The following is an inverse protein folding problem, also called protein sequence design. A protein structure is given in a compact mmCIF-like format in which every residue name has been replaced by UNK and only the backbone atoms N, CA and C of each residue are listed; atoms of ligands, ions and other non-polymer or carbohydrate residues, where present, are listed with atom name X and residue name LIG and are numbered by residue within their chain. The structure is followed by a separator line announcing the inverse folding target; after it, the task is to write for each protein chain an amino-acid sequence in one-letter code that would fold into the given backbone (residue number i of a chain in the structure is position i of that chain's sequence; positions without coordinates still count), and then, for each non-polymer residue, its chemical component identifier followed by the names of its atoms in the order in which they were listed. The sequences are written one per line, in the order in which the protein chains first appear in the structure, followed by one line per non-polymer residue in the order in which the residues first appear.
data_IF_329364110020
#
_entry.id   IF_329364110020
#
_cell.length_a   1.000
_cell.length_b   1.000
_cell.length_c   1.000
_cell.angle_alpha   90.00
_cell.angle_beta   90.00
_cell.angle_gamma   90.00
#
_symmetry.space_group_name_H-M   'P 1'
#
loop_
_entity.id
_entity.type
_entity.pdbx_description
1 polymer ?
#
# COMPACT_ATOMS: atom_id res chain seq x y z
N UNK A 1 -7.35 3.21 -29.70
CA UNK A 1 -7.92 2.49 -28.90
C UNK A 1 -7.02 1.26 -28.81
N UNK A 2 -6.14 1.42 -27.47
CA UNK A 2 -5.08 0.60 -27.25
C UNK A 2 -5.76 -0.68 -26.81
N UNK A 3 -5.10 -1.53 -27.22
CA UNK A 3 -6.05 -3.31 -26.86
C UNK A 3 -4.68 -3.28 -25.33
N UNK A 4 -5.90 -3.09 -24.14
CA UNK A 4 -5.23 -3.67 -23.13
C UNK A 4 -4.89 -5.04 -22.72
N UNK A 5 -3.59 -5.17 -22.68
CA UNK A 5 -2.82 -6.56 -22.98
C UNK A 5 -3.15 -7.44 -21.48
N UNK A 6 -3.95 -8.10 -21.60
CA UNK A 6 -4.58 -9.00 -20.14
C UNK A 6 -3.34 -9.54 -19.82
N UNK A 7 -2.76 -8.85 -19.09
CA UNK A 7 -1.55 -9.17 -17.68
C UNK A 7 -1.65 -10.84 -17.41
N UNK A 8 -0.73 -12.12 -18.12
CA UNK A 8 -1.30 -13.17 -17.71
C UNK A 8 -0.25 -13.22 -16.17
N UNK A 9 -0.64 -13.42 -15.30
CA UNK A 9 -0.21 -13.94 -13.86
C UNK A 9 0.16 -15.26 -14.31
N UNK A 10 1.34 -15.53 -13.86
CA UNK A 10 2.44 -16.51 -13.61
C UNK A 10 1.82 -17.29 -12.42
N UNK A 11 1.25 -18.20 -11.95
CA UNK A 11 1.47 -19.31 -11.01
C UNK A 11 2.24 -19.67 -10.74
N UNK A 12 3.13 -19.90 -9.82
CA UNK A 12 4.03 -20.59 -9.09
C UNK A 12 5.60 -20.38 -9.70
N UNK A 13 6.33 -19.67 -8.68
CA UNK A 13 8.11 -19.92 -8.99
C UNK A 13 8.17 -18.81 -8.00
N UNK A 14 9.42 -19.08 -7.61
CA UNK A 14 10.17 -18.11 -6.32
C UNK A 14 10.68 -16.70 -7.42
N UNK A 15 10.24 -15.76 -7.06
CA UNK A 15 9.96 -14.63 -7.81
C UNK A 15 12.00 -14.28 -7.51
N UNK A 16 12.31 -13.43 -8.73
CA UNK A 16 13.81 -12.97 -8.26
C UNK A 16 13.57 -12.13 -7.39
N UNK A 17 12.51 -11.30 -7.51
CA UNK A 17 12.38 -9.88 -6.51
C UNK A 17 13.03 -10.35 -4.92
N UNK A 18 12.25 -12.31 -4.93
CA UNK A 18 12.36 -12.59 -3.44
C UNK A 18 13.74 -12.74 -3.07
N UNK A 19 14.49 -12.20 -1.48
CA UNK A 19 15.84 -13.09 -1.41
C UNK A 19 15.48 -13.34 0.04
N UNK A 20 14.58 -13.12 0.83
CA UNK A 20 14.23 -14.13 2.39
C UNK A 20 13.03 -14.08 2.37
N UNK A 21 12.51 -15.01 3.44
CA UNK A 21 11.09 -15.74 3.41
C UNK A 21 10.58 -14.10 4.17
N UNK A 22 9.38 -13.75 3.82
CA UNK A 22 8.94 -12.93 4.43
C UNK A 22 8.22 -13.27 6.30
N UNK A 23 7.89 -12.08 6.67
CA UNK A 23 7.86 -12.43 8.22
C UNK A 23 6.20 -11.93 8.49
N UNK A 24 5.67 -12.38 8.39
CA UNK A 24 3.89 -12.13 8.99
C UNK A 24 2.89 -13.47 9.60
N UNK A 25 2.36 -13.18 10.06
CA UNK A 25 1.05 -13.81 10.76
C UNK A 25 0.31 -14.69 9.92
N UNK A 26 0.20 -15.98 10.42
CA UNK A 26 -0.26 -17.24 9.57
C UNK A 26 -1.74 -16.55 9.35
N UNK A 27 -1.81 -16.85 7.23
CA UNK A 27 -3.02 -16.63 6.82
C UNK A 27 -3.06 -14.93 6.36
N UNK A 28 -2.29 -14.21 6.79
CA UNK A 28 -1.74 -12.57 6.52
C UNK A 28 -1.89 -12.81 4.56
N UNK A 29 -2.45 -11.48 4.28
CA UNK A 29 -2.40 -11.20 3.25
C UNK A 29 -1.36 -10.25 2.54
N UNK A 30 -0.51 -9.93 3.38
CA UNK A 30 0.50 -9.08 2.69
C UNK A 30 2.17 -9.40 2.06
N UNK A 31 2.09 -10.92 2.33
CA UNK A 31 3.01 -11.35 1.58
C UNK A 31 2.39 -11.77 -0.02
N UNK A 32 1.42 -11.93 0.35
CA UNK A 32 0.67 -12.06 -1.16
C UNK A 32 0.33 -10.88 -2.23
N UNK A 33 0.27 -9.21 -1.61
CA UNK A 33 0.51 -8.32 -1.97
C UNK A 33 1.92 -7.92 -2.23
N UNK A 34 2.95 -8.62 -1.14
CA UNK A 34 4.05 -8.28 -1.99
C UNK A 34 4.74 -9.26 -2.59
N UNK A 35 4.48 -10.03 -3.08
CA UNK A 35 4.72 -11.39 -4.52
C UNK A 35 3.77 -10.96 -5.62
N UNK A 36 2.78 -10.09 -5.20
CA UNK A 36 2.19 -9.69 -6.89
C UNK A 36 3.24 -8.50 -7.18
N UNK A 37 3.30 -7.58 -6.05
CA UNK A 37 4.23 -6.49 -6.27
C UNK A 37 5.74 -6.66 -6.90
N UNK A 38 5.98 -7.46 -6.56
CA UNK A 38 7.57 -8.30 -7.47
C UNK A 38 7.12 -9.33 -8.26
N UNK A 39 6.15 -9.22 -8.80
CA UNK A 39 5.35 -10.29 -10.35
C UNK A 39 5.92 -8.91 -11.12
N UNK A 40 4.87 -7.87 -10.50
CA UNK A 40 4.33 -6.92 -11.75
C UNK A 40 5.54 -6.12 -12.08
N UNK A 41 6.99 -5.87 -10.79
CA UNK A 41 8.10 -4.87 -11.22
C UNK A 41 8.70 -6.12 -12.09
N UNK A 42 8.65 -7.54 -12.49
CA UNK A 42 9.54 -8.73 -12.95
C UNK A 42 9.38 -8.27 -14.32
N UNK A 43 7.91 -8.39 -14.35
CA UNK A 43 7.33 -8.30 -15.50
C UNK A 43 7.37 -6.71 -16.31
N UNK A 44 7.64 -5.97 -15.71
CA UNK A 44 7.85 -4.61 -16.51
C UNK A 44 9.60 -4.15 -16.58
N UNK A 45 10.21 -5.12 -15.95
CA UNK A 45 12.00 -4.87 -16.03
C UNK A 45 12.18 -4.02 -15.15
N UNK A 46 11.44 -3.90 -14.14
CA UNK A 46 11.95 -2.51 -13.27
C UNK A 46 12.32 -2.99 -11.79
N UNK A 47 13.00 -4.46 -11.77
CA UNK A 47 13.15 -4.92 -10.49
C UNK A 47 14.27 -4.60 -10.00
N UNK A 48 15.55 -4.49 -10.96
CA UNK A 48 16.29 -3.72 -10.46
C UNK A 48 16.67 -2.20 -10.71
N UNK A 49 15.31 -1.51 -10.51
CA UNK A 49 15.58 0.55 -10.84
C UNK A 49 14.12 0.80 -10.23
N UNK A 50 13.31 0.30 -9.55
CA UNK A 50 12.69 0.75 -8.80
C UNK A 50 12.60 0.72 -7.21
N UNK A 51 12.57 1.74 -6.65
CA UNK A 51 12.87 2.32 -5.11
C UNK A 51 11.43 2.16 -4.63
N UNK A 52 11.20 1.03 -3.35
CA UNK A 52 10.11 1.55 -2.47
C UNK A 52 10.63 2.13 -1.51
N UNK A 53 9.85 2.51 -1.29
CA UNK A 53 9.54 3.44 0.09
C UNK A 53 8.68 2.54 1.76
N UNK A 54 9.00 2.16 2.54
CA UNK A 54 8.31 1.59 2.78
C UNK A 54 7.93 2.28 4.03
N UNK A 55 6.35 2.31 4.51
CA UNK A 55 5.89 2.85 5.86
C UNK A 55 5.94 1.74 7.57
N UNK A 56 5.53 2.49 8.26
CA UNK A 56 5.56 1.70 9.27
C UNK A 56 4.38 0.60 10.07
N UNK A 57 4.53 -0.12 9.94
CA UNK A 57 3.54 -1.48 10.49
C UNK A 57 4.38 -2.47 9.76
N UNK A 58 2.93 -3.20 9.61
CA UNK A 58 2.98 -4.62 9.11
C UNK A 58 3.84 -4.72 7.84
N UNK A 59 3.68 -3.64 7.04
CA UNK A 59 4.20 -3.27 5.69
C UNK A 59 5.93 -3.06 5.66
N UNK A 60 6.17 -2.30 6.56
CA UNK A 60 7.80 -2.71 7.06
C UNK A 60 8.55 -4.23 7.05
N UNK A 61 7.58 -4.90 7.96
CA UNK A 61 8.15 -6.34 8.23
C UNK A 61 8.47 -7.08 6.69
N UNK A 62 7.85 -6.82 5.54
CA UNK A 62 7.66 -7.26 4.57
C UNK A 62 9.07 -6.80 3.90
N UNK A 63 9.91 -6.56 3.71
CA UNK A 63 11.15 -6.24 3.21
C UNK A 63 12.01 -7.19 2.87
N UNK A 64 11.26 -8.45 1.77
CA UNK A 64 11.77 -9.28 1.54
C UNK A 64 11.86 -8.99 0.10
N UNK A 65 11.68 -8.16 -0.11
CA UNK A 65 11.63 -7.58 -1.77
C UNK A 65 13.11 -7.50 -2.16
N UNK A 66 14.22 -7.49 -3.16
CA UNK A 66 15.10 -7.51 -3.77
C UNK A 66 15.23 -5.93 -4.52
N UNK A 67 15.32 -4.97 -3.39
CA UNK A 67 14.77 -3.98 -4.28
C UNK A 67 15.28 -3.05 -3.40
N UNK A 68 15.83 -1.51 -4.27
CA UNK A 68 16.23 -0.13 -3.10
C UNK A 68 15.02 -0.11 -2.05
N UNK A 69 15.60 -0.06 -1.07
CA UNK A 69 14.32 -0.31 0.21
C UNK A 69 14.81 0.96 1.01
N UNK A 70 13.70 2.04 1.14
CA UNK A 70 13.88 3.01 2.58
C UNK A 70 12.51 2.89 3.13
N UNK A 71 13.22 2.58 4.44
CA UNK A 71 12.16 2.76 5.55
C UNK A 71 11.68 4.30 5.88
N UNK A 72 10.39 4.87 6.03
CA UNK A 72 10.11 6.15 6.25
C UNK A 72 9.46 6.20 7.68
N UNK A 73 9.51 7.42 7.97
CA UNK A 73 8.81 7.40 9.36
C UNK A 73 6.87 7.57 9.54
N UNK A 74 6.60 7.36 10.39
CA UNK A 74 5.25 6.74 10.42
C UNK A 74 4.31 7.69 9.60
N UNK A 75 3.66 7.63 8.73
CA UNK A 75 2.95 8.29 7.72
C UNK A 75 3.98 9.12 6.46
N UNK A 76 5.36 9.17 6.85
CA UNK A 76 6.25 10.15 5.95
C UNK A 76 6.49 9.36 4.40
N UNK A 77 5.94 7.98 4.18
CA UNK A 77 6.10 7.76 2.75
C UNK A 77 6.01 8.48 1.76
N UNK A 78 4.78 8.44 1.45
CA UNK A 78 4.65 9.77 0.76
C UNK A 78 5.73 10.95 0.03
N UNK A 79 6.43 11.93 1.08
CA UNK A 79 6.80 12.28 1.45
C UNK A 79 7.98 12.34 0.97
N UNK A 80 8.79 11.19 1.14
CA UNK A 80 10.45 10.62 1.38
C UNK A 80 9.91 10.16 -0.12
N UNK A 81 8.96 9.87 -0.99
CA UNK A 81 9.12 9.12 -2.17
C UNK A 81 9.16 10.40 -3.19
N UNK A 82 8.29 11.32 -3.35
CA UNK A 82 8.12 12.49 -3.34
C UNK A 82 9.64 13.16 -3.81
N UNK A 83 10.31 13.23 -2.85
CA UNK A 83 11.85 13.69 -2.61
C UNK A 83 12.78 13.09 -3.78
N UNK A 84 12.52 11.60 -3.46
CA UNK A 84 13.25 10.49 -4.63
C UNK A 84 13.00 10.98 -5.68
N UNK A 85 11.78 10.63 -5.97
CA UNK A 85 11.08 10.84 -7.40
C UNK A 85 11.56 12.17 -7.91
N UNK A 86 11.96 13.14 -7.46
CA UNK A 86 12.32 14.59 -8.14
C UNK A 86 14.01 14.64 -7.76
N UNK A 87 14.69 14.03 -6.69
CA UNK A 87 16.08 13.52 -7.62
C UNK A 87 16.87 12.50 -8.45
N UNK A 88 15.71 11.80 -8.84
CA UNK A 88 15.32 10.33 -9.81
C UNK A 88 14.70 10.24 -10.35
N UNK A 89 14.05 11.30 -11.25
CA UNK A 89 13.27 11.39 -11.89
C UNK A 89 12.86 10.29 -12.90
N UNK A 90 13.80 9.51 -13.52
CA UNK A 90 13.91 7.98 -14.16
C UNK A 90 13.50 6.72 -13.45
N UNK A 91 13.69 6.65 -12.30
CA UNK A 91 13.10 5.52 -11.59
C UNK A 91 11.76 5.69 -11.13
N UNK A 92 11.48 4.42 -11.20
CA UNK A 92 10.17 4.10 -10.55
C UNK A 92 9.95 3.90 -9.40
N UNK A 93 9.07 4.87 -8.80
CA UNK A 93 9.44 4.97 -6.86
C UNK A 93 8.04 4.54 -6.60
N UNK A 94 7.65 4.09 -5.83
CA UNK A 94 6.46 3.28 -4.79
C UNK A 94 6.69 3.47 -3.67
N UNK A 95 5.39 3.96 -3.01
CA UNK A 95 5.38 3.55 -1.49
C UNK A 95 4.28 2.52 -1.26
N UNK A 96 4.29 1.47 -0.31
CA UNK A 96 4.15 0.47 0.29
C UNK A 96 3.42 0.77 1.84
N UNK A 97 2.44 1.01 2.70
CA UNK A 97 1.97 1.57 3.44
C UNK A 97 0.86 0.47 3.80
N UNK A 98 0.45 0.54 4.99
CA UNK A 98 -1.12 0.28 5.92
C UNK A 98 -1.73 1.13 5.91
N UNK A 99 -2.98 0.64 6.12
CA UNK A 99 -4.18 2.11 6.11
C UNK A 99 -4.19 3.03 7.37
N UNK A 100 -3.74 2.48 8.13
CA UNK A 100 -3.78 3.63 9.58
C UNK A 100 -2.43 4.43 9.08
N UNK A 101 -0.95 4.27 8.13
CA UNK A 101 0.15 4.89 7.94
C UNK A 101 -0.28 6.28 7.03
N UNK A 102 -0.85 5.38 6.27
CA UNK A 102 -1.17 5.82 4.90
C UNK A 102 -2.43 7.24 5.00
N UNK A 103 -3.50 6.96 5.42
CA UNK A 103 -4.40 7.50 5.35
C UNK A 103 -4.90 8.30 6.90
N UNK A 104 -4.21 8.08 8.08
CA UNK A 104 -4.47 8.38 9.45
C UNK A 104 -3.12 9.25 9.66
N UNK A 105 -1.93 8.74 10.07
CA UNK A 105 -0.75 9.60 10.45
C UNK A 105 -0.11 10.04 9.33
N UNK A 106 -0.25 9.75 8.00
CA UNK A 106 0.18 10.23 7.05
C UNK A 106 -0.75 10.70 6.13
N UNK A 107 -1.82 10.98 6.40
CA UNK A 107 -3.22 11.69 5.82
C UNK A 107 -2.79 13.22 4.62
N UNK A 108 -2.03 13.73 6.07
CA UNK A 108 -1.37 15.38 5.21
C UNK A 108 -0.34 15.09 4.18
N UNK A 109 0.44 13.93 3.85
CA UNK A 109 1.16 13.51 3.18
C UNK A 109 0.78 12.95 2.06
N UNK A 110 -0.02 12.03 2.11
CA UNK A 110 -0.88 11.04 0.96
C UNK A 110 -1.66 12.64 0.27
N UNK A 111 -2.15 13.17 1.04
CA UNK A 111 -3.03 14.54 0.38
C UNK A 111 -2.48 15.33 -0.63
N UNK A 112 -1.21 16.06 0.09
CA UNK A 112 -0.27 16.59 0.01
C UNK A 112 0.34 15.92 -1.85
N UNK A 113 0.59 14.79 -1.60
CA UNK A 113 1.67 14.09 -2.81
C UNK A 113 0.56 13.89 -3.99
N UNK A 114 -0.88 13.80 -3.88
CA UNK A 114 -2.41 13.64 -4.76
C UNK A 114 -2.42 15.11 -5.84
N UNK A 115 -2.14 15.76 -4.28
CA UNK A 115 -2.55 17.50 -4.73
C UNK A 115 -1.72 18.14 -5.61
N UNK A 116 0.09 17.53 -5.23
CA UNK A 116 0.73 17.81 -6.21
C UNK A 116 0.84 17.29 -7.28
N UNK A 117 -0.07 16.38 -7.78
CA UNK A 117 0.14 14.70 -9.07
C UNK A 117 1.78 14.36 -8.97
N UNK A 118 2.20 14.24 -7.91
CA UNK A 118 3.95 13.13 -8.01
C UNK A 118 3.60 12.11 -8.50
N UNK A 119 4.32 12.39 -9.22
CA UNK A 119 4.49 10.81 -9.97
C UNK A 119 5.18 9.33 -9.60
N UNK A 120 4.41 9.08 -8.45
CA UNK A 120 4.74 7.80 -7.74
C UNK A 120 3.66 6.86 -7.82
N UNK A 121 3.80 5.80 -7.23
CA UNK A 121 2.85 4.93 -7.12
C UNK A 121 2.50 4.85 -5.47
N UNK A 122 1.00 5.04 -5.10
CA UNK A 122 1.20 4.42 -3.52
C UNK A 122 -0.06 3.25 -3.45
N UNK A 123 0.52 2.31 -2.90
CA UNK A 123 -0.03 0.69 -2.44
C UNK A 123 -0.51 1.10 -1.02
N UNK A 124 -1.86 1.02 -0.91
CA UNK A 124 -2.01 0.98 0.68
C UNK A 124 -2.92 -0.25 1.01
N UNK A 125 -2.54 -1.54 1.96
CA UNK A 125 -2.17 -2.45 2.03
C UNK A 125 -3.32 -2.19 3.12
N UNK A 126 -4.68 -2.17 3.07
CA UNK A 126 -5.60 -2.31 3.90
C UNK A 126 -6.22 -3.54 4.78
N UNK A 127 -5.60 -3.58 5.63
CA UNK A 127 -6.37 -4.74 6.71
C UNK A 127 -7.69 -4.18 7.73
N UNK A 128 -7.75 -2.69 7.95
CA UNK A 128 -9.36 -2.85 8.17
C UNK A 128 -8.29 -1.90 10.03
N UNK A 129 -7.26 -2.16 10.34
CA UNK A 129 -7.10 -1.93 11.46
C UNK A 129 -5.22 -1.53 11.69
N UNK A 130 -5.07 -0.79 13.12
CA UNK A 130 -3.87 -1.24 12.86
C UNK A 130 -3.47 -2.54 14.31
N UNK A 131 -2.75 -3.06 12.82
CA UNK A 131 -2.44 -4.60 12.96
C UNK A 131 -1.46 -4.60 13.90
N UNK A 132 -0.09 -4.11 13.46
CA UNK A 132 1.27 -4.32 14.48
C UNK A 132 0.92 -4.08 15.93
N UNK A 133 0.29 -3.17 16.36
CA UNK A 133 -0.44 -2.28 17.63
C UNK A 133 -0.80 -3.27 17.89
N UNK A 134 -1.84 -4.54 17.55
CA UNK A 134 -2.84 -5.17 18.49
C UNK A 134 -4.51 -4.99 17.69
N UNK A 135 -4.30 -4.33 17.28
CA UNK A 135 -5.65 -4.67 15.71
C UNK A 135 -6.60 -2.96 16.48
N UNK A 136 -5.98 -2.23 16.78
CA UNK A 136 -6.94 -1.03 16.79
C UNK A 136 -7.91 -0.20 15.51
N UNK A 137 -8.67 0.37 16.35
CA UNK A 137 -9.55 1.28 14.89
C UNK A 137 -8.81 2.03 14.16
N UNK A 138 -8.55 1.86 13.31
CA UNK A 138 -8.20 2.23 11.89
C UNK A 138 -8.87 3.13 11.11
N UNK A 139 -8.44 4.50 10.03
CA UNK A 139 -9.79 5.14 9.38
C UNK A 139 -10.75 4.49 8.72
N UNK A 140 -10.49 2.97 8.24
CA UNK A 140 -10.90 1.76 7.10
C UNK A 140 -11.73 1.21 7.78
N UNK A 141 -11.70 0.85 9.23
CA UNK A 141 -12.43 0.21 9.52
C UNK A 141 -13.98 0.16 9.53
N UNK A 142 -14.57 -0.82 9.36
CA UNK A 142 -15.80 -0.62 8.32
C UNK A 142 -17.04 -0.66 10.42
N UNK A 143 -18.23 -0.37 9.85
CA UNK A 143 -19.06 0.14 10.92
C UNK A 143 -19.49 -1.30 11.02
N UNK A 144 -19.62 -1.57 12.67
CA UNK A 144 -19.52 -2.39 13.48
C UNK A 144 -18.91 -3.47 13.53
N UNK A 145 -17.33 -3.03 13.37
CA UNK A 145 -16.26 -4.18 13.29
C UNK A 145 -15.79 -4.24 14.79
N UNK A 146 -15.36 -5.23 15.82
CA UNK A 146 -15.04 -5.10 17.10
C UNK A 146 -13.64 -5.06 16.33
N UNK A 147 -12.75 -3.79 18.05
CA UNK A 147 -11.34 -3.74 17.87
C UNK A 147 -11.11 -3.68 19.40
N UNK A 148 -10.23 -3.49 19.77
CA UNK A 148 -9.68 -3.45 21.23
C UNK A 148 -9.83 -1.91 21.73
N UNK A 149 -10.09 -1.22 20.40
CA UNK A 149 -10.74 0.24 21.18
C UNK A 149 -12.04 0.62 20.60
N UNK A 150 -12.70 -0.35 19.86
CA UNK A 150 -14.32 -0.46 19.40
C UNK A 150 -14.80 -1.84 19.72
N UNK A 151 -14.76 -2.25 21.81
CA UNK A 151 -15.42 -3.71 21.96
C UNK A 151 -16.51 -3.81 21.70
N UNK A 152 -17.52 -2.79 21.05
CA UNK A 152 -18.97 -3.33 21.15
C UNK A 152 -19.15 -2.94 19.23
N UNK A 153 -18.20 -2.48 19.01
CA UNK A 153 -18.36 -2.64 17.08
C UNK A 153 -17.96 -0.99 17.13
N UNK A 154 -17.53 -0.34 16.00
CA UNK A 154 -17.16 0.87 15.54
C UNK A 154 -19.02 1.22 15.00
N UNK A 155 -18.73 2.65 15.97
CA UNK A 155 -19.89 3.18 15.47
C UNK A 155 -20.10 4.25 15.26
N UNK A 156 -20.83 4.85 14.67
CA UNK A 156 -20.79 6.18 13.46
C UNK A 156 -21.14 7.85 14.04
N UNK A 157 -21.74 7.28 15.02
CA UNK A 157 -22.07 8.48 15.93
C UNK A 157 -20.73 8.78 17.20
N UNK A 158 -19.94 7.73 17.69
CA UNK A 158 -18.52 8.36 18.60
C UNK A 158 -17.58 8.11 17.52
N UNK A 159 -17.36 7.04 16.68
CA UNK A 159 -15.95 6.74 15.79
C UNK A 159 -16.11 7.41 14.28
N UNK A 160 -17.16 7.51 14.13
CA UNK A 160 -17.29 8.58 12.88
C UNK A 160 -17.43 7.43 11.54
N UNK A 161 -16.93 7.84 10.34
CA UNK A 161 -17.43 6.83 9.22
C UNK A 161 -16.47 6.46 8.61
N UNK A 162 -16.07 5.39 8.19
CA UNK A 162 -14.91 4.96 7.56
C UNK A 162 -14.54 5.53 6.00
N UNK A 163 -13.34 5.66 5.85
CA UNK A 163 -12.71 6.36 4.49
C UNK A 163 -12.34 5.48 3.92
N UNK A 164 -12.95 5.91 2.41
CA UNK A 164 -12.81 5.21 1.38
C UNK A 164 -11.80 5.73 0.59
N UNK A 165 -10.53 5.56 0.56
CA UNK A 165 -9.44 6.18 0.31
C UNK A 165 -9.04 6.11 -1.50
N UNK A 166 -9.65 4.82 -2.14
CA UNK A 166 -9.71 5.19 -3.42
C UNK A 166 -10.35 5.86 -4.04
N UNK A 167 -11.68 5.95 -3.83
CA UNK A 167 -12.47 6.69 -4.02
C UNK A 167 -11.84 8.21 -3.91
N UNK A 168 -11.78 8.81 -2.33
CA UNK A 168 -10.98 9.97 -2.13
C UNK A 168 -10.12 10.17 -3.27
N UNK A 169 -8.61 9.39 -3.55
CA UNK A 169 -8.30 9.62 -4.18
C UNK A 169 -8.44 10.11 -5.87
N UNK A 170 -9.26 9.09 -6.58
CA UNK A 170 -10.36 9.76 -7.57
C UNK A 170 -10.61 11.48 -7.56
N UNK A 171 -10.93 11.84 -6.50
CA UNK A 171 -11.21 13.20 -6.78
C UNK A 171 -10.05 14.38 -6.92
N UNK A 172 -8.98 13.77 -6.72
CA UNK A 172 -8.22 14.53 -7.04
C UNK A 172 -7.59 14.72 -8.84
N UNK A 173 -7.64 15.87 -9.55
CA UNK A 173 -6.69 16.27 -10.90
C UNK A 173 -5.58 15.33 -10.55
N UNK A 174 -4.74 15.61 -9.87
CA UNK A 174 -3.14 15.18 -9.95
C UNK A 174 -3.02 13.51 -10.12
N UNK A 175 -4.24 12.85 -9.93
CA UNK A 175 -4.10 11.42 -9.92
C UNK A 175 -4.58 10.71 -10.99
N UNK A 176 -3.80 10.34 -11.66
CA UNK A 176 -3.71 9.51 -12.90
C UNK A 176 -4.74 8.61 -12.81
N UNK A 177 -4.59 7.52 -11.78
CA UNK A 177 -5.12 6.26 -11.86
C UNK A 177 -5.25 6.08 -10.27
N UNK A 178 -6.67 5.52 -9.59
CA UNK A 178 -6.69 5.06 -8.41
C UNK A 178 -7.72 3.64 -8.64
N UNK A 179 -7.61 2.28 -8.16
CA UNK A 179 -8.01 1.73 -7.69
C UNK A 179 -8.20 0.25 -6.36
N UNK A 180 -9.30 -0.15 -6.37
CA UNK A 180 -8.76 -1.35 -5.19
C UNK A 180 -9.21 -2.12 -5.57
N UNK A 181 -8.39 -3.18 -5.25
CA UNK A 181 -8.92 -4.68 -5.44
C UNK A 181 -9.24 -5.43 -3.80
N UNK A 182 -9.36 -6.66 -4.10
CA UNK A 182 -9.23 -7.63 -2.64
C UNK A 182 -9.05 -8.66 -3.41
N UNK A 183 -8.18 -9.77 -2.06
CA UNK A 183 -7.67 -11.13 -2.65
C UNK A 183 -8.50 -12.19 -1.81
N UNK A 184 -9.90 -11.99 -2.65
CA UNK A 184 -10.68 -13.27 -2.40
C UNK A 184 -11.29 -14.01 -3.18
N UNK A 185 -11.10 -13.78 -4.81
CA UNK A 185 -11.00 -14.57 -5.54
C UNK A 185 -9.95 -14.54 -6.37
N UNK A 186 -9.93 -15.87 -7.59
CA UNK A 186 -8.55 -16.22 -8.18
C UNK A 186 -9.56 -15.12 -9.97
N UNK A 187 -10.42 -14.28 -9.91
CA UNK A 187 -10.85 -13.64 -10.65
C UNK A 187 -10.43 -12.01 -10.46
N UNK A 188 -9.36 -11.71 -9.59
CA UNK A 188 -9.25 -10.46 -8.88
C UNK A 188 -7.94 -10.40 -8.62
#
# INVERSE_FOLDING_TARGET
MTEATAMKVKVGGLQRSYWQPLQACPGCHHPIISSVIGEVLEEMELDGSAIVVLGVGCTSMIAGLNLDCVLGSHGGAPDIATAIKRLEPDRFVLTMQGDGDCIAIGAGAWIAAMGRGENITIIMANNANYGTTGGQLAPTTIVGQITPTTPDGRNTETDGFPIHAAELAATFQGVAYSARGALNTMAN
#
